data_IF_992227185274
#
_entry.id   IF_992227185274
#
_cell.length_a   1.000
_cell.length_b   1.000
_cell.length_c   1.000
_cell.angle_alpha   90.00
_cell.angle_beta   90.00
_cell.angle_gamma   90.00
#
_symmetry.space_group_name_H-M   'P 1'
#
loop_
_entity.id
_entity.type
_entity.pdbx_description
1 polymer ?
#
# COMPACT_ATOMS: atom_id res chain seq x y z
N UNK A 1 38.42 -13.63 -35.78
CA UNK A 1 38.95 -14.26 -33.99
C UNK A 1 38.52 -13.25 -32.95
N UNK A 2 37.41 -13.81 -32.34
CA UNK A 2 36.83 -13.09 -31.34
C UNK A 2 37.56 -13.13 -29.98
N UNK A 3 38.37 -11.72 -29.41
CA UNK A 3 38.88 -11.79 -28.13
C UNK A 3 37.90 -12.78 -27.06
N UNK A 4 38.78 -13.36 -26.22
CA UNK A 4 37.87 -13.59 -25.04
C UNK A 4 37.61 -12.28 -24.24
N UNK A 5 36.25 -12.58 -23.45
CA UNK A 5 35.95 -11.65 -22.62
C UNK A 5 36.69 -12.25 -21.63
N UNK A 6 37.32 -10.17 -20.98
CA UNK A 6 37.83 -10.22 -19.66
C UNK A 6 37.46 -11.19 -18.62
N UNK A 7 38.29 -11.87 -18.10
CA UNK A 7 37.67 -12.97 -16.58
C UNK A 7 37.23 -12.54 -15.71
N UNK A 8 37.23 -11.31 -15.21
CA UNK A 8 36.80 -10.68 -13.81
C UNK A 8 36.43 -9.08 -14.03
N UNK A 9 35.41 -9.21 -14.38
CA UNK A 9 34.42 -8.04 -13.82
C UNK A 9 34.28 -7.70 -12.24
N UNK A 10 35.47 -7.68 -11.69
CA UNK A 10 35.38 -6.86 -10.16
C UNK A 10 34.65 -5.52 -10.12
N UNK A 11 33.36 -5.92 -9.25
CA UNK A 11 32.81 -4.99 -9.14
C UNK A 11 33.10 -4.36 -7.75
N UNK A 12 33.42 -2.79 -7.55
CA UNK A 12 33.79 -2.78 -6.18
C UNK A 12 32.54 -3.31 -5.47
N UNK A 13 33.16 -3.56 -3.87
CA UNK A 13 32.47 -3.64 -3.16
C UNK A 13 31.52 -2.54 -2.64
N UNK A 14 30.14 -2.42 -2.58
CA UNK A 14 29.25 -1.83 -2.67
C UNK A 14 29.77 -1.40 -0.75
N UNK A 15 30.89 -0.46 -0.27
CA UNK A 15 30.98 -0.13 0.94
C UNK A 15 31.02 1.33 0.96
N UNK A 16 28.91 1.27 0.79
CA UNK A 16 28.40 2.90 1.07
C UNK A 16 27.10 2.86 1.98
N UNK A 17 27.00 2.86 3.16
CA UNK A 17 25.95 3.31 3.44
C UNK A 17 25.64 4.26 3.23
N UNK A 18 23.74 3.42 2.94
CA UNK A 18 23.18 4.80 2.51
C UNK A 18 22.76 5.71 3.32
N UNK A 19 22.45 6.73 2.98
CA UNK A 19 22.66 7.42 4.13
C UNK A 19 20.89 7.91 4.50
N UNK A 20 20.31 7.94 5.78
CA UNK A 20 19.21 7.76 6.16
C UNK A 20 18.51 6.44 6.92
N UNK A 21 19.05 5.70 6.69
CA UNK A 21 18.84 4.25 7.63
C UNK A 21 19.01 4.21 8.89
N UNK A 22 18.29 5.30 10.03
CA UNK A 22 18.24 5.30 11.60
C UNK A 22 18.18 3.53 11.77
N UNK A 23 19.00 3.51 12.38
CA UNK A 23 19.26 2.19 13.13
C UNK A 23 18.63 1.78 14.32
N UNK A 24 17.52 3.28 14.67
CA UNK A 24 17.48 3.13 16.22
C UNK A 24 16.20 2.10 16.63
N UNK A 25 15.48 1.70 15.80
CA UNK A 25 14.42 0.62 16.12
C UNK A 25 14.82 -0.69 15.94
N UNK A 26 15.40 -1.12 16.52
CA UNK A 26 15.77 -2.44 16.49
C UNK A 26 16.03 -3.33 17.85
N UNK A 27 14.58 -4.09 17.84
CA UNK A 27 14.89 -5.12 18.71
C UNK A 27 16.01 -5.80 18.41
N UNK A 28 16.70 -6.32 19.34
CA UNK A 28 17.36 -7.59 20.01
C UNK A 28 17.89 -8.66 19.07
N UNK A 29 16.27 -9.19 18.58
CA UNK A 29 16.21 -10.37 17.64
C UNK A 29 16.19 -9.90 16.63
N UNK A 30 16.91 -10.79 15.19
CA UNK A 30 16.53 -10.14 14.03
C UNK A 30 15.53 -10.55 12.79
N UNK A 31 14.70 -9.41 12.50
CA UNK A 31 14.06 -9.92 11.97
C UNK A 31 13.86 -10.94 11.54
N UNK A 32 12.57 -11.26 11.05
CA UNK A 32 11.86 -12.99 10.41
C UNK A 32 10.85 -12.61 9.76
N UNK A 33 11.57 -13.15 8.52
CA UNK A 33 10.49 -13.25 6.88
C UNK A 33 10.08 -14.28 7.03
N UNK A 34 8.79 -14.76 6.52
CA UNK A 34 8.40 -16.13 6.23
C UNK A 34 8.19 -16.24 4.72
N UNK A 35 8.81 -17.16 4.23
CA UNK A 35 8.94 -17.79 2.71
C UNK A 35 8.62 -19.55 3.08
N UNK A 36 7.12 -19.05 1.88
CA UNK A 36 6.98 -20.67 1.66
C UNK A 36 6.68 -21.87 3.16
N UNK A 37 6.47 -21.21 4.47
CA UNK A 37 6.08 -21.85 5.33
C UNK A 37 7.68 -22.40 6.36
N UNK A 38 8.25 -21.31 6.59
CA UNK A 38 9.84 -21.00 6.85
C UNK A 38 10.31 -19.72 7.47
N UNK A 39 10.54 -19.72 8.21
CA UNK A 39 11.03 -18.32 8.86
C UNK A 39 12.80 -18.34 8.53
N UNK A 40 13.13 -16.82 7.94
CA UNK A 40 14.17 -16.57 7.81
C UNK A 40 14.71 -15.59 8.22
N UNK A 41 15.77 -15.04 8.80
CA UNK A 41 16.89 -14.32 8.91
C UNK A 41 16.51 -12.83 8.02
N UNK A 42 16.37 -11.51 8.04
CA UNK A 42 16.63 -10.52 7.04
C UNK A 42 17.39 -10.73 6.45
N UNK A 43 18.98 -10.90 6.22
CA UNK A 43 20.23 -11.22 5.69
C UNK A 43 20.09 -12.87 5.32
N UNK A 44 19.06 -13.67 5.17
CA UNK A 44 18.79 -15.11 4.49
C UNK A 44 17.61 -15.22 3.73
N UNK A 45 16.57 -14.18 4.08
CA UNK A 45 15.18 -13.76 3.35
C UNK A 45 15.62 -13.66 1.70
N UNK A 46 15.73 -14.73 1.05
CA UNK A 46 16.02 -15.16 -0.40
C UNK A 46 14.77 -15.30 -1.31
N UNK A 47 15.00 -14.71 -2.74
CA UNK A 47 14.01 -15.77 -3.67
C UNK A 47 14.98 -15.94 -4.77
N UNK A 48 14.55 -17.01 -5.75
CA UNK A 48 14.86 -17.47 -7.02
C UNK A 48 15.03 -16.16 -8.08
N UNK A 49 16.23 -16.12 -8.71
CA UNK A 49 16.40 -15.19 -9.68
C UNK A 49 15.35 -15.67 -11.23
N UNK A 50 14.61 -16.87 -11.10
CA UNK A 50 13.97 -17.09 -11.84
C UNK A 50 12.28 -17.18 -11.18
N UNK A 51 12.05 -16.24 -9.93
CA UNK A 51 10.67 -16.15 -9.76
C UNK A 51 10.26 -15.43 -10.71
N UNK A 52 9.22 -15.32 -11.58
CA UNK A 52 8.22 -14.92 -12.26
C UNK A 52 7.64 -13.12 -11.64
N UNK A 53 7.49 -13.17 -10.18
CA UNK A 53 7.01 -11.67 -9.73
C UNK A 53 8.51 -11.07 -9.63
N UNK A 54 9.64 -11.35 -9.30
CA UNK A 54 10.89 -11.15 -9.67
C UNK A 54 11.23 -10.39 -11.20
N UNK A 55 10.79 -11.30 -12.33
CA UNK A 55 11.05 -11.64 -13.83
C UNK A 55 9.79 -10.34 -14.42
N UNK A 56 8.83 -10.63 -13.71
CA UNK A 56 7.85 -10.26 -14.74
C UNK A 56 6.74 -9.19 -14.35
N UNK A 57 7.14 -8.75 -12.67
CA UNK A 57 6.04 -8.44 -11.91
C UNK A 57 4.64 -9.65 -11.71
N UNK A 58 4.66 -10.41 -12.01
CA UNK A 58 3.81 -11.63 -12.22
C UNK A 58 3.21 -12.12 -10.97
N UNK A 59 2.44 -12.06 -9.75
CA UNK A 59 2.21 -11.76 -8.46
C UNK A 59 1.50 -10.53 -8.14
N UNK A 60 0.37 -10.62 -6.82
CA UNK A 60 -0.02 -9.65 -6.20
C UNK A 60 0.43 -9.54 -4.49
N UNK A 61 -0.03 -8.41 -4.12
CA UNK A 61 0.49 -8.18 -2.71
C UNK A 61 -0.95 -7.56 -1.88
N UNK A 62 -0.65 -7.56 -0.60
CA UNK A 62 -0.90 -6.25 0.63
C UNK A 62 -0.34 -5.69 1.42
N UNK A 63 -0.77 -4.57 1.83
CA UNK A 63 -0.10 -3.67 2.84
C UNK A 63 -1.30 -3.94 4.12
N UNK A 64 -1.03 -4.43 5.31
CA UNK A 64 -2.01 -4.20 6.21
C UNK A 64 -1.33 -3.76 7.51
N UNK A 65 -2.02 -2.68 8.56
CA UNK A 65 -1.85 -2.70 9.43
C UNK A 65 -1.96 -2.88 11.06
N UNK A 66 -1.15 -3.38 11.62
CA UNK A 66 -1.58 -3.84 13.18
C UNK A 66 -1.42 -2.85 14.11
N UNK A 67 -2.18 -2.77 15.43
CA UNK A 67 -2.28 -1.53 15.98
C UNK A 67 -2.81 -2.17 17.73
N UNK A 68 -2.02 -2.04 18.35
CA UNK A 68 -2.39 -2.43 19.64
C UNK A 68 -2.84 -4.17 19.69
N UNK A 69 -2.10 -5.19 19.34
CA UNK A 69 -2.01 -6.24 19.02
C UNK A 69 -3.61 -7.05 18.34
N UNK A 70 -3.84 -6.20 17.37
CA UNK A 70 -4.64 -6.39 16.49
C UNK A 70 -4.34 -5.71 14.95
N UNK A 71 -4.79 -7.23 14.06
CA UNK A 71 -4.35 -6.24 12.49
C UNK A 71 -5.71 -6.09 12.18
N UNK A 72 -5.82 -4.43 11.77
CA UNK A 72 -7.00 -4.30 11.36
C UNK A 72 -7.53 -4.58 9.95
N UNK A 73 -8.76 -5.35 9.62
CA UNK A 73 -9.38 -6.02 8.43
C UNK A 73 -8.31 -6.76 8.16
N UNK A 74 -8.33 -7.66 8.70
CA UNK A 74 -7.31 -8.99 7.99
C UNK A 74 -8.02 -9.68 7.01
N UNK A 75 -9.64 -10.07 7.03
CA UNK A 75 -10.01 -11.36 6.38
C UNK A 75 -10.87 -10.31 5.06
N UNK A 76 -10.50 -8.88 5.20
CA UNK A 76 -10.86 -7.56 4.25
C UNK A 76 -9.89 -7.82 2.78
N UNK A 77 -8.44 -7.65 3.59
CA UNK A 77 -7.27 -7.87 3.11
C UNK A 77 -6.80 -9.06 2.08
N UNK A 78 -7.30 -10.11 3.23
CA UNK A 78 -7.02 -11.44 2.33
C UNK A 78 -7.98 -11.70 1.34
N UNK A 79 -9.39 -11.15 1.32
CA UNK A 79 -10.20 -11.30 0.45
C UNK A 79 -9.82 -10.91 -1.09
N UNK A 80 -9.05 -9.22 -0.86
CA UNK A 80 -9.09 -8.44 -2.04
C UNK A 80 -7.59 -9.42 -2.46
N UNK A 81 -6.86 -10.06 -1.75
CA UNK A 81 -5.42 -10.61 -1.91
C UNK A 81 -5.92 -11.70 -2.96
N UNK A 82 -6.91 -12.40 -2.66
CA UNK A 82 -7.82 -13.63 -3.02
C UNK A 82 -7.86 -12.97 -4.73
N UNK A 83 -9.13 -12.13 -4.36
CA UNK A 83 -9.82 -11.31 -5.59
C UNK A 83 -8.66 -11.51 -6.70
N UNK A 84 -7.45 -10.50 -6.28
CA UNK A 84 -6.61 -10.00 -7.32
C UNK A 84 -5.54 -10.92 -8.09
N UNK A 85 -5.25 -12.21 -7.01
CA UNK A 85 -4.87 -13.60 -7.76
C UNK A 85 -6.09 -14.31 -8.31
N UNK A 86 -7.08 -14.41 -8.21
CA UNK A 86 -7.93 -14.83 -9.42
C UNK A 86 -7.82 -14.14 -10.73
N UNK A 87 -7.83 -12.72 -10.32
CA UNK A 87 -7.96 -12.00 -11.72
C UNK A 87 -6.86 -12.04 -12.32
N UNK A 88 -5.94 -12.33 -11.81
CA UNK A 88 -4.50 -12.76 -12.98
C UNK A 88 -4.72 -14.26 -13.13
N UNK A 89 -5.18 -14.99 -12.79
CA UNK A 89 -5.14 -16.50 -12.81
C UNK A 89 -4.44 -16.83 -12.02
N UNK A 90 -4.01 -16.32 -10.73
CA UNK A 90 -2.97 -16.95 -10.04
C UNK A 90 -3.11 -18.05 -8.98
N UNK A 91 -2.75 -18.94 -8.76
CA UNK A 91 -3.69 -19.81 -7.48
C UNK A 91 -2.88 -19.82 -6.21
N UNK A 92 -3.17 -19.30 -5.28
CA UNK A 92 -2.62 -19.00 -3.77
C UNK A 92 -2.51 -20.47 -3.52
N UNK A 93 -1.51 -21.28 -3.31
CA UNK A 93 -1.15 -22.74 -2.69
C UNK A 93 -1.35 -22.58 -1.12
N UNK A 94 -2.65 -21.67 -0.51
CA UNK A 94 -3.25 -22.03 0.94
C UNK A 94 -4.50 -21.88 0.90
N UNK A 95 -5.31 -22.03 1.54
CA UNK A 95 -6.68 -21.34 2.21
C UNK A 95 -6.37 -19.64 2.74
N UNK A 96 -7.79 -18.72 3.03
CA UNK A 96 -8.06 -17.82 3.18
C UNK A 96 -7.09 -17.67 4.86
N UNK A 97 -8.09 -19.10 5.28
CA UNK A 97 -7.72 -18.92 6.68
C UNK A 97 -5.72 -19.35 6.95
N UNK A 98 -5.14 -20.06 6.69
CA UNK A 98 -4.26 -20.37 6.39
C UNK A 98 -3.04 -19.36 6.12
N UNK A 99 -3.63 -18.52 4.81
CA UNK A 99 -2.86 -16.99 5.26
C UNK A 99 -2.79 -15.70 5.90
N UNK A 100 -4.46 -16.18 6.38
CA UNK A 100 -4.39 -15.43 7.85
C UNK A 100 -3.64 -15.81 8.88
N UNK A 101 -3.41 -16.97 9.13
CA UNK A 101 -2.20 -17.14 10.23
C UNK A 101 -1.20 -17.16 10.07
N UNK A 102 -0.39 -17.46 8.41
CA UNK A 102 0.78 -17.16 8.47
C UNK A 102 0.90 -15.44 8.93
N UNK A 103 0.44 -14.66 8.51
CA UNK A 103 0.19 -13.43 8.80
C UNK A 103 0.51 -13.34 10.23
N UNK A 104 -0.36 -13.69 10.75
CA UNK A 104 -0.91 -14.15 12.24
C UNK A 104 0.83 -14.24 12.66
N UNK A 105 1.18 -15.31 12.17
CA UNK A 105 2.44 -16.11 13.40
C UNK A 105 3.71 -15.21 12.77
N UNK A 106 3.60 -14.47 11.67
CA UNK A 106 4.92 -13.91 11.25
C UNK A 106 5.15 -12.35 12.17
N UNK A 107 3.89 -11.89 12.70
CA UNK A 107 3.82 -10.73 13.73
C UNK A 107 4.40 -11.04 15.38
N UNK A 108 3.64 -12.40 15.13
CA UNK A 108 4.26 -13.24 16.84
C UNK A 108 6.00 -13.31 16.99
N UNK A 109 6.40 -14.28 15.64
CA UNK A 109 7.75 -14.43 15.66
C UNK A 109 8.53 -13.35 15.59
N UNK A 110 8.46 -12.20 15.27
CA UNK A 110 8.82 -11.03 15.69
C UNK A 110 8.53 -10.14 16.88
N UNK A 111 7.74 -10.50 17.46
CA UNK A 111 7.24 -9.92 18.93
C UNK A 111 6.70 -8.53 18.80
N UNK A 112 6.10 -8.00 17.80
CA UNK A 112 5.59 -6.96 17.19
C UNK A 112 4.20 -6.83 17.98
N UNK A 113 3.94 -5.23 18.43
CA UNK A 113 2.77 -5.32 19.01
C UNK A 113 1.46 -3.80 18.05
N UNK A 114 2.62 -3.36 17.29
CA UNK A 114 2.14 -2.22 16.03
C UNK A 114 2.96 -2.26 15.23
N UNK A 115 2.06 -2.34 13.57
CA UNK A 115 3.58 -2.28 12.54
C UNK A 115 2.78 -2.41 11.35
N UNK A 116 3.64 -2.84 10.18
CA UNK A 116 3.02 -2.84 8.63
C UNK A 116 3.23 -4.71 8.28
N UNK A 117 2.56 -4.76 7.94
CA UNK A 117 2.55 -6.28 7.13
C UNK A 117 2.86 -5.76 5.47
N UNK A 118 3.57 -6.55 4.87
CA UNK A 118 3.97 -6.54 3.83
C UNK A 118 3.85 -8.24 3.19
N UNK A 119 2.67 -8.54 3.29
CA UNK A 119 1.93 -9.69 2.13
C UNK A 119 2.43 -9.94 0.80
N UNK A 120 3.00 -10.82 0.26
CA UNK A 120 2.97 -11.35 -1.32
C UNK A 120 3.52 -12.44 -1.68
N UNK A 121 1.94 -12.66 -2.94
CA UNK A 121 1.79 -13.73 -3.51
C UNK A 121 2.78 -13.28 -5.09
N UNK A 122 3.96 -14.59 -5.60
CA UNK A 122 4.27 -13.91 -6.60
C UNK A 122 4.05 -15.71 -7.42
N UNK A 123 4.11 -15.57 -8.76
CA UNK A 123 4.07 -17.23 -9.00
C UNK A 123 4.76 -17.87 -9.15
N UNK A 124 5.53 -17.80 -8.46
CA UNK A 124 7.02 -18.72 -8.21
C UNK A 124 7.50 -18.74 -9.24
N UNK A 125 8.88 -19.63 -9.30
CA UNK A 125 9.94 -20.02 -9.93
C UNK A 125 8.81 -21.18 -11.06
N UNK A 126 9.92 -20.64 -12.21
CA UNK A 126 9.70 -21.39 -13.83
C UNK A 126 10.70 -20.87 -14.60
N UNK A 127 10.44 -21.65 -16.20
CA UNK A 127 10.81 -21.32 -16.90
C UNK A 127 10.97 -19.79 -17.57
N UNK A 128 11.90 -19.32 -17.98
CA UNK A 128 12.12 -17.75 -19.08
C UNK A 128 10.72 -17.72 -20.17
N UNK A 129 9.99 -16.97 -20.27
CA UNK A 129 9.32 -16.80 -20.79
C UNK A 129 7.58 -16.36 -19.98
N UNK A 130 6.64 -16.01 -20.63
CA UNK A 130 5.34 -15.74 -20.02
C UNK A 130 4.59 -16.56 -19.70
N UNK A 131 4.48 -17.57 -19.81
CA UNK A 131 3.99 -18.99 -19.37
C UNK A 131 3.50 -19.13 -18.22
N UNK A 132 2.45 -18.87 -17.73
CA UNK A 132 2.35 -18.73 -16.28
C UNK A 132 2.03 -20.40 -15.80
N UNK A 133 1.73 -21.41 -16.57
CA UNK A 133 1.60 -22.81 -16.70
C UNK A 133 3.11 -23.43 -16.64
N UNK A 134 4.31 -22.66 -16.96
CA UNK A 134 5.40 -23.28 -16.69
C UNK A 134 5.83 -22.96 -15.05
N UNK A 135 5.25 -22.15 -14.53
CA UNK A 135 5.71 -22.13 -12.62
C UNK A 135 4.81 -23.45 -11.71
N UNK A 136 5.55 -24.13 -11.37
CA UNK A 136 5.02 -25.57 -10.26
C UNK A 136 4.56 -24.84 -9.61
N UNK A 137 4.51 -24.13 -8.90
CA UNK A 137 4.03 -23.46 -7.77
C UNK A 137 4.36 -22.01 -7.21
N UNK A 138 2.99 -21.28 -6.74
CA UNK A 138 3.04 -20.00 -6.10
C UNK A 138 4.05 -19.76 -4.73
N UNK A 139 4.82 -18.61 -4.57
CA UNK A 139 5.62 -18.61 -3.48
C UNK A 139 4.47 -17.51 -2.61
N UNK A 140 4.59 -17.75 -1.19
CA UNK A 140 4.12 -16.74 -0.27
C UNK A 140 4.94 -16.17 0.61
N UNK A 141 5.04 -14.78 0.72
CA UNK A 141 6.19 -13.90 1.39
C UNK A 141 5.83 -13.37 2.38
N UNK A 142 5.64 -13.42 3.65
CA UNK A 142 5.40 -12.58 4.36
C UNK A 142 6.29 -11.85 5.13
N UNK A 143 6.46 -10.09 5.25
CA UNK A 143 7.51 -9.38 5.95
C UNK A 143 6.05 -8.31 7.11
N UNK A 144 6.71 -8.79 8.15
CA UNK A 144 6.58 -7.63 8.97
C UNK A 144 7.24 -6.63 9.65
N UNK A 145 6.76 -5.17 10.28
CA UNK A 145 8.13 -4.44 10.68
C UNK A 145 7.14 -3.35 10.96
N UNK A 146 7.89 -2.02 11.65
CA UNK A 146 7.17 -1.18 11.93
C UNK A 146 7.29 -0.09 10.54
N UNK A 147 6.43 0.58 10.57
CA UNK A 147 6.61 1.73 9.47
C UNK A 147 6.39 3.06 9.71
N UNK A 148 6.72 3.72 9.29
CA UNK A 148 6.35 5.16 9.05
C UNK A 148 6.43 6.07 7.61
N UNK A 149 4.86 6.05 7.43
CA UNK A 149 4.76 6.76 5.71
C UNK A 149 5.54 8.35 6.08
N UNK A 150 4.37 8.94 6.41
CA UNK A 150 5.11 10.79 6.51
C UNK A 150 5.13 11.12 8.00
N UNK A 151 6.25 12.03 7.90
CA UNK A 151 6.73 12.39 9.24
C UNK A 151 5.24 12.96 10.15
N UNK A 152 4.97 13.07 11.50
CA UNK A 152 3.94 13.51 12.06
C UNK A 152 3.56 14.68 12.15
N UNK A 153 3.77 15.26 11.62
CA UNK A 153 3.72 17.24 11.52
C UNK A 153 2.48 16.91 10.40
N UNK A 154 2.69 16.11 9.09
CA UNK A 154 2.37 16.45 7.88
C UNK A 154 0.91 16.10 8.27
N UNK A 155 0.55 14.69 9.19
CA UNK A 155 -0.59 14.46 9.75
C UNK A 155 -1.36 15.95 10.84
N UNK A 156 -0.38 16.07 11.14
CA UNK A 156 -0.82 17.39 11.35
C UNK A 156 -1.53 18.96 10.40
N UNK A 157 -0.73 19.24 10.25
CA UNK A 157 -0.50 20.23 8.81
C UNK A 157 -0.78 20.13 7.42
N UNK A 158 -1.25 18.92 7.20
CA UNK A 158 -1.00 18.11 5.44
C UNK A 158 0.08 18.10 4.71
N UNK A 159 -0.39 17.38 3.56
CA UNK A 159 0.37 16.75 2.55
C UNK A 159 0.48 18.07 1.35
N UNK A 160 1.26 18.23 0.82
CA UNK A 160 1.34 18.60 -0.63
C UNK A 160 1.58 18.01 -1.91
N UNK A 161 0.32 18.04 -2.78
CA UNK A 161 -0.12 17.28 -3.43
C UNK A 161 0.64 17.79 -4.90
N UNK A 162 0.86 17.27 -6.01
CA UNK A 162 0.43 17.51 -7.44
C UNK A 162 0.18 16.37 -8.15
N UNK A 163 -0.43 16.89 -9.54
CA UNK A 163 -0.80 16.20 -10.87
C UNK A 163 0.34 15.76 -11.35
N UNK A 164 0.20 14.15 -11.35
CA UNK A 164 1.45 13.38 -12.37
C UNK A 164 1.17 13.89 -13.65
N UNK A 165 1.98 13.40 -14.97
CA UNK A 165 2.16 13.52 -16.25
C UNK A 165 1.53 11.79 -16.45
N UNK A 166 2.35 10.83 -15.65
CA UNK A 166 2.38 9.50 -15.50
C UNK A 166 0.67 9.33 -15.46
N UNK A 167 -0.22 8.30 -15.81
CA UNK A 167 -1.32 8.09 -16.17
C UNK A 167 -2.10 7.20 -15.53
N UNK A 168 -3.12 6.27 -14.73
CA UNK A 168 -3.10 5.04 -14.10
C UNK A 168 -3.51 4.42 -15.60
N UNK A 169 -2.91 3.37 -15.29
CA UNK A 169 -3.21 2.17 -16.67
C UNK A 169 -5.06 2.05 -16.97
N UNK A 170 -5.34 2.15 -17.63
CA UNK A 170 -6.42 1.80 -18.37
C UNK A 170 -7.40 -0.03 -17.85
N UNK A 171 -8.18 -0.13 -17.64
CA UNK A 171 -9.38 -1.43 -17.07
C UNK A 171 -9.02 -2.78 -18.17
N UNK A 172 -8.69 -2.18 -19.51
CA UNK A 172 -8.67 -3.02 -20.90
C UNK A 172 -7.19 -3.29 -20.44
N UNK A 173 -6.08 -2.74 -19.86
CA UNK A 173 -4.60 -2.85 -20.33
C UNK A 173 -4.65 -4.04 -18.88
N UNK A 174 -4.25 -2.91 -17.52
CA UNK A 174 -3.91 -4.15 -16.26
C UNK A 174 -5.21 -3.22 -15.85
N UNK A 175 -6.34 -3.61 -14.94
CA UNK A 175 -6.86 -3.17 -14.19
C UNK A 175 -6.17 -2.58 -12.79
N UNK A 176 -6.58 -1.40 -12.25
CA UNK A 176 -6.19 -0.81 -11.15
C UNK A 176 -6.90 -1.55 -9.79
N UNK A 177 -8.12 -2.32 -10.13
CA UNK A 177 -8.62 -2.99 -9.18
C UNK A 177 -7.86 -3.97 -8.46
N UNK A 178 -6.90 -4.76 -9.55
CA UNK A 178 -5.72 -5.95 -8.91
C UNK A 178 -4.90 -5.13 -8.43
N UNK A 179 -4.64 -5.74 -7.07
CA UNK A 179 -3.34 -5.06 -6.65
C UNK A 179 -2.18 -5.85 -6.82
N UNK A 180 -1.87 -6.10 -7.85
CA UNK A 180 -0.41 -6.89 -8.79
C UNK A 180 0.98 -6.10 -8.46
N UNK A 181 1.84 -6.96 -8.82
CA UNK A 181 3.15 -6.37 -8.03
C UNK A 181 3.63 -5.17 -9.12
N UNK A 182 2.76 -5.36 -10.30
CA UNK A 182 3.36 -3.86 -11.35
C UNK A 182 2.83 -2.33 -10.91
N UNK A 183 3.83 -2.27 -9.94
CA UNK A 183 3.62 -0.57 -9.48
C UNK A 183 4.28 0.51 -10.18
N UNK A 184 5.34 0.02 -11.03
CA UNK A 184 6.55 0.54 -11.52
C UNK A 184 6.01 2.29 -12.31
N UNK A 185 4.41 2.08 -13.12
CA UNK A 185 3.83 3.62 -13.23
C UNK A 185 3.65 4.24 -11.93
N UNK A 186 3.15 3.75 -10.82
CA UNK A 186 2.95 4.69 -9.45
C UNK A 186 4.34 4.78 -8.83
N UNK A 187 5.34 4.52 -9.02
CA UNK A 187 6.27 4.85 -8.44
C UNK A 187 7.43 5.80 -9.73
N UNK A 188 6.84 6.06 -11.13
CA UNK A 188 7.18 6.67 -11.28
C UNK A 188 6.23 8.65 -12.00
N UNK A 189 5.19 7.72 -11.09
CA UNK A 189 4.22 9.17 -10.66
C UNK A 189 4.81 9.46 -9.30
N UNK A 190 5.51 8.90 -8.36
CA UNK A 190 5.70 9.60 -7.23
C UNK A 190 7.05 10.30 -7.32
N UNK A 191 7.79 10.04 -8.40
CA UNK A 191 9.29 10.91 -8.78
C UNK A 191 8.89 11.54 -9.41
N UNK A 192 7.75 11.91 -10.30
CA UNK A 192 7.12 13.34 -10.68
C UNK A 192 6.81 14.22 -9.71
N UNK A 193 6.16 13.12 -8.69
CA UNK A 193 5.75 14.39 -7.57
C UNK A 193 6.68 15.00 -6.83
N UNK A 194 7.53 14.12 -6.57
CA UNK A 194 8.76 14.31 -5.58
C UNK A 194 9.72 15.53 -6.25
N UNK A 195 10.03 15.50 -7.58
CA UNK A 195 10.61 16.30 -8.42
C UNK A 195 9.88 17.69 -8.46
N UNK A 196 8.63 17.76 -7.93
CA UNK A 196 7.96 19.14 -8.39
C UNK A 196 7.75 19.83 -6.49
N UNK A 197 8.28 19.47 -5.75
CA UNK A 197 8.34 19.53 -4.22
C UNK A 197 7.32 19.15 -3.31
N UNK A 198 6.75 17.74 -4.01
CA UNK A 198 5.11 17.40 -3.59
C UNK A 198 5.28 16.05 -2.59
N UNK A 199 4.83 16.41 -1.85
CA UNK A 199 4.78 14.69 -0.72
C UNK A 199 4.31 13.69 -1.93
N UNK A 200 2.64 13.76 -2.47
CA UNK A 200 2.55 12.48 -2.91
C UNK A 200 1.77 13.27 -4.85
N UNK A 201 1.56 12.31 -5.11
CA UNK A 201 1.15 12.24 -6.73
C UNK A 201 -0.47 11.95 -7.39
N UNK A 202 -0.87 13.11 -7.70
CA UNK A 202 -2.51 12.61 -8.08
C UNK A 202 -2.77 12.23 -9.25
N UNK A 203 -2.84 10.81 -9.58
CA UNK A 203 -2.93 9.84 -10.87
C UNK A 203 -4.26 10.74 -11.64
N UNK A 204 -4.37 10.93 -12.64
CA UNK A 204 -5.30 11.15 -14.05
C UNK A 204 -5.27 9.61 -15.18
N UNK A 205 -7.11 9.31 -14.93
CA UNK A 205 -6.51 8.27 -16.17
C UNK A 205 -6.71 8.32 -17.11
N UNK A 206 -7.16 7.74 -18.19
CA UNK A 206 -6.63 8.60 -20.20
C UNK A 206 -7.86 9.44 -20.48
N UNK A 207 -8.89 9.49 -19.24
CA UNK A 207 -9.85 10.46 -20.00
C UNK A 207 -9.45 11.70 -19.36
N UNK A 208 -8.55 11.78 -18.56
CA UNK A 208 -8.56 13.07 -17.42
C UNK A 208 -8.91 13.12 -16.45
N UNK A 209 -10.06 12.51 -16.05
CA UNK A 209 -10.63 12.08 -14.44
C UNK A 209 -9.75 11.62 -13.57
N UNK A 210 -9.44 12.38 -12.51
CA UNK A 210 -8.96 11.79 -10.81
C UNK A 210 -9.32 10.58 -10.65
N UNK A 211 -8.00 9.55 -10.64
CA UNK A 211 -8.52 8.10 -9.91
C UNK A 211 -7.89 7.83 -8.87
N UNK A 212 -6.55 8.09 -8.16
CA UNK A 212 -6.36 8.03 -6.83
C UNK A 212 -4.96 8.64 -6.96
N UNK A 213 -4.13 8.75 -5.93
CA UNK A 213 -2.93 9.18 -5.56
C UNK A 213 -1.59 7.96 -5.74
N UNK A 214 -0.91 8.55 -5.82
CA UNK A 214 -0.05 7.39 -6.16
C UNK A 214 0.72 5.46 -5.06
N UNK A 215 -0.16 6.37 -4.00
CA UNK A 215 -0.11 4.78 -2.97
C UNK A 215 -1.70 5.10 -2.20
N UNK A 216 -2.63 5.85 -2.51
CA UNK A 216 -3.45 6.26 -1.47
C UNK A 216 -5.30 6.44 -2.27
N UNK A 217 -6.00 6.69 -2.11
CA UNK A 217 -7.07 6.99 -2.35
C UNK A 217 -7.47 8.46 -1.93
N UNK A 218 -8.09 9.15 -2.86
CA UNK A 218 -8.50 10.78 -2.47
C UNK A 218 -9.93 10.75 -2.12
N UNK A 219 -10.01 11.89 -1.31
CA UNK A 219 -11.35 12.20 -0.81
C UNK A 219 -11.30 13.67 -0.81
N UNK A 220 -12.60 14.44 -1.51
CA UNK A 220 -12.50 15.84 -1.67
C UNK A 220 -14.14 16.30 -0.81
N UNK A 221 -13.97 17.32 0.28
CA UNK A 221 -15.06 17.90 1.10
C UNK A 221 -15.37 19.34 0.08
N UNK A 222 -17.00 19.04 0.05
CA UNK A 222 -17.64 20.45 -0.38
C UNK A 222 -18.47 20.59 -0.61
N UNK A 223 -19.24 21.58 0.13
CA UNK A 223 -20.03 22.45 0.92
C UNK A 223 -20.74 21.55 2.19
N UNK A 224 -20.22 20.62 2.81
CA UNK A 224 -20.20 19.91 3.64
C UNK A 224 -20.36 18.30 3.26
N UNK A 225 -20.18 17.84 1.70
CA UNK A 225 -20.40 16.93 1.28
C UNK A 225 -19.03 16.25 0.92
N UNK A 226 -19.07 14.66 1.44
CA UNK A 226 -17.85 14.32 1.22
C UNK A 226 -18.11 13.37 -0.42
N UNK A 227 -16.69 14.01 -1.13
CA UNK A 227 -16.35 12.99 -2.34
C UNK A 227 -15.62 11.82 -2.75
N UNK A 228 -15.75 10.68 -3.28
CA UNK A 228 -14.58 10.16 -3.92
C UNK A 228 -14.86 9.18 -5.43
N UNK A 229 -13.50 9.01 -6.06
CA UNK A 229 -13.64 9.17 -7.29
C UNK A 229 -13.73 7.28 -7.16
N UNK A 230 -14.83 7.10 -8.26
CA UNK A 230 -15.76 5.82 -8.95
C UNK A 230 -13.63 4.84 -9.29
N UNK A 231 -14.56 3.46 -8.15
CA UNK A 231 -13.41 2.89 -9.08
C UNK A 231 -13.48 2.82 -10.60
N UNK A 232 -13.87 2.76 -10.88
CA UNK A 232 -14.77 2.90 -12.64
C UNK A 232 -13.32 4.27 -12.78
N UNK A 233 -13.49 5.40 -12.37
CA UNK A 233 -12.31 6.12 -12.85
C UNK A 233 -10.47 5.50 -12.66
N UNK A 234 -10.34 4.18 -12.36
CA UNK A 234 -9.06 3.60 -12.33
C UNK A 234 -8.38 3.46 -10.82
N UNK A 235 -9.43 4.30 -9.71
CA UNK A 235 -9.10 3.59 -8.74
C UNK A 235 -8.97 2.51 -7.79
N UNK A 236 -8.00 2.02 -6.50
CA UNK A 236 -7.93 0.80 -6.38
C UNK A 236 -9.49 0.96 -5.33
N UNK A 237 -9.82 -0.41 -4.78
CA UNK A 237 -11.08 -0.74 -3.71
C UNK A 237 -10.48 -0.66 -2.55
N UNK A 238 -9.76 0.48 -2.11
CA UNK A 238 -9.20 0.69 -0.68
C UNK A 238 -9.51 0.38 0.13
N UNK A 239 -9.33 -0.65 1.30
CA UNK A 239 -9.66 -0.69 2.52
C UNK A 239 -10.11 0.38 3.49
N UNK A 240 -8.97 1.40 3.71
CA UNK A 240 -9.12 2.21 4.40
C UNK A 240 -9.95 3.25 3.63
N UNK A 241 -10.09 3.39 2.52
CA UNK A 241 -11.11 4.07 2.07
C UNK A 241 -12.56 3.48 1.95
N UNK A 242 -13.16 2.30 2.23
CA UNK A 242 -13.96 1.61 2.73
C UNK A 242 -14.29 1.64 4.12
N UNK A 243 -13.39 1.80 5.11
CA UNK A 243 -13.38 2.39 6.30
C UNK A 243 -13.91 3.73 6.72
N UNK A 244 -13.16 4.72 5.86
CA UNK A 244 -13.97 6.39 5.74
C UNK A 244 -15.21 6.33 5.82
N UNK A 245 -15.65 5.54 4.07
CA UNK A 245 -16.80 5.45 3.79
C UNK A 245 -18.21 5.39 5.08
N UNK A 246 -17.35 3.74 5.65
CA UNK A 246 -18.45 3.68 6.78
C UNK A 246 -18.46 4.79 8.16
N UNK A 247 -17.68 5.64 8.23
CA UNK A 247 -17.26 6.24 8.97
C UNK A 247 -17.90 7.77 8.62
N UNK A 248 -18.21 8.35 7.63
CA UNK A 248 -19.04 9.32 7.14
C UNK A 248 -20.44 9.07 6.91
N UNK A 249 -20.80 7.79 7.02
CA UNK A 249 -22.31 7.76 6.71
C UNK A 249 -22.01 7.49 8.66
N UNK A 250 -21.82 6.98 9.63
CA UNK A 250 -22.00 7.18 11.02
C UNK A 250 -22.06 8.39 11.67
N UNK A 251 -21.41 9.37 10.97
CA UNK A 251 -21.40 10.78 10.98
C UNK A 251 -22.35 11.44 10.44
N UNK A 252 -23.36 10.57 10.07
CA UNK A 252 -24.80 11.42 9.31
C UNK A 252 -24.23 12.56 8.10
N UNK A 253 -23.02 12.28 7.36
CA UNK A 253 -22.41 13.24 6.34
C UNK A 253 -22.57 12.31 4.88
N UNK A 254 -22.74 13.51 4.22
CA UNK A 254 -23.42 12.74 2.39
C UNK A 254 -21.93 12.34 2.02
N UNK A 255 -22.01 11.16 1.43
CA UNK A 255 -21.13 10.91 0.76
C UNK A 255 -21.98 10.44 -0.91
N UNK A 256 -20.81 10.85 -1.98
CA UNK A 256 -20.21 10.58 -3.29
C UNK A 256 -19.56 10.49 -3.79
N UNK A 257 -19.70 8.72 -4.72
CA UNK A 257 -19.02 8.14 -5.64
C UNK A 257 -19.32 8.59 -6.69
N UNK A 258 -17.97 9.96 -7.68
CA UNK A 258 -18.28 10.74 -9.00
C UNK A 258 -17.17 10.38 -9.39
N UNK A 259 -17.48 10.96 -10.77
CA UNK A 259 -16.02 11.18 -11.77
C UNK A 259 -15.78 12.76 -11.37
N UNK A 260 -14.53 12.92 -10.94
CA UNK A 260 -13.92 14.28 -10.60
C UNK A 260 -13.00 14.61 -11.66
N UNK A 261 -12.88 15.78 -12.39
CA UNK A 261 -11.66 16.80 -12.57
C UNK A 261 -10.75 17.44 -11.50
N UNK A 262 -9.62 18.09 -11.73
CA UNK A 262 -8.56 18.38 -11.33
C UNK A 262 -9.52 19.93 -10.75
N UNK A 263 -10.28 20.42 -11.62
CA UNK A 263 -11.15 21.49 -11.03
C UNK A 263 -11.67 21.40 -9.54
N UNK A 264 -12.57 20.22 -9.61
CA UNK A 264 -12.90 19.96 -8.30
C UNK A 264 -11.77 19.97 -7.18
N UNK A 265 -11.07 19.24 -7.79
CA UNK A 265 -9.65 19.66 -6.53
C UNK A 265 -9.68 20.73 -6.20
N UNK A 266 -9.29 21.92 -7.06
CA UNK A 266 -8.66 23.25 -7.42
C UNK A 266 -9.54 23.92 -6.14
N UNK A 267 -11.25 23.66 -5.82
CA UNK A 267 -12.24 24.36 -5.95
C UNK A 267 -12.49 23.76 -4.53
N UNK A 268 -11.73 22.75 -3.38
CA UNK A 268 -12.69 21.74 -2.59
C UNK A 268 -12.03 22.71 -0.99
N UNK A 269 -13.15 22.03 -0.35
CA UNK A 269 -12.89 23.00 1.00
C UNK A 269 -12.03 22.24 1.55
N UNK A 270 -12.54 20.91 1.91
CA UNK A 270 -11.21 20.35 2.50
C UNK A 270 -10.07 19.28 0.98
N UNK A 271 -9.60 18.53 1.46
CA UNK A 271 -8.71 17.38 0.77
C UNK A 271 -8.29 16.66 1.59
N UNK A 272 -8.28 14.75 1.84
CA UNK A 272 -7.71 13.94 2.73
C UNK A 272 -7.01 12.78 1.25
N UNK A 273 -6.19 12.26 2.24
CA UNK A 273 -5.94 10.96 1.47
C UNK A 273 -5.93 9.67 2.57
N UNK A 274 -6.80 8.55 2.34
CA UNK A 274 -6.76 7.42 2.50
C UNK A 274 -5.84 6.32 2.26
N UNK A 275 -5.41 5.36 3.13
CA UNK A 275 -4.06 4.36 2.52
C UNK A 275 -3.97 3.48 4.06
N UNK A 276 -3.72 2.24 3.66
CA UNK A 276 -3.17 1.66 4.46
C UNK A 276 -1.89 1.90 5.18
N UNK A 277 -1.24 2.34 5.09
CA UNK A 277 0.25 3.15 5.79
C UNK A 277 0.12 4.56 5.54
N UNK A 278 -0.55 5.17 5.00
CA UNK A 278 -0.90 6.84 5.17
C UNK A 278 -2.37 7.00 6.34
N UNK A 279 -2.71 6.00 6.98
CA UNK A 279 -4.16 5.96 7.64
C UNK A 279 -4.92 7.22 6.79
N UNK A 280 -5.33 7.77 7.73
CA UNK A 280 -6.19 9.14 6.88
C UNK A 280 -5.58 10.42 7.45
N UNK A 281 -4.75 11.16 6.01
CA UNK A 281 -3.69 11.97 6.33
C UNK A 281 -4.37 13.21 5.33
N UNK A 282 -4.76 14.74 6.04
CA UNK A 282 -5.14 15.68 5.49
C UNK A 282 -4.20 15.92 4.26
N UNK A 283 -4.92 17.23 3.15
CA UNK A 283 -3.95 17.87 2.02
C UNK A 283 -4.05 19.37 2.49
N UNK A 284 -2.78 20.11 2.31
CA UNK A 284 -2.91 21.52 3.08
C UNK A 284 -2.94 22.30 1.37
N UNK A 285 -2.01 21.77 0.42
CA UNK A 285 -1.55 22.12 -0.82
C UNK A 285 -2.29 21.05 -2.27
N UNK A 286 -2.51 21.95 -3.18
CA UNK A 286 -2.12 20.91 -4.41
C UNK A 286 -2.59 22.27 -5.33
N UNK A 287 -0.99 21.53 -6.88
CA UNK A 287 -1.22 22.63 -7.85
C UNK A 287 -0.56 23.54 -7.38
N UNK A 288 0.36 23.84 -6.40
CA UNK A 288 0.77 24.73 -5.93
C UNK A 288 -0.76 26.42 -5.55
N UNK A 289 -1.85 25.67 -5.06
CA UNK A 289 -3.22 26.11 -4.29
C UNK A 289 -3.64 25.67 -3.23
N UNK A 290 -3.49 26.37 -2.40
CA UNK A 290 -4.25 25.96 -0.74
C UNK A 290 -4.92 25.42 -1.26
N UNK A 291 -5.39 24.40 -0.27
CA UNK A 291 -7.24 23.86 -0.27
C UNK A 291 -7.72 24.27 0.97
N UNK A 292 -9.01 25.05 0.77
CA UNK A 292 -9.75 25.47 2.05
C UNK A 292 -8.47 27.24 2.33
N UNK A 293 -8.10 26.83 3.68
CA UNK A 293 -7.40 27.39 3.94
C UNK A 293 -5.65 27.12 4.76
N UNK A 294 -5.52 25.92 3.67
CA UNK A 294 -4.12 25.50 3.80
C UNK A 294 -3.87 24.75 5.04
N UNK A 295 -5.11 24.12 6.11
CA UNK A 295 -5.35 23.93 7.62
C UNK A 295 -5.91 22.31 7.03
N UNK A 296 -6.00 21.81 7.50
CA UNK A 296 -6.73 20.27 7.84
C UNK A 296 -8.38 21.35 8.08
N UNK A 297 -9.71 20.58 7.79
CA UNK A 297 -10.98 20.97 7.77
C UNK A 297 -11.08 19.96 8.71
N UNK A 298 -12.72 20.84 9.09
CA UNK A 298 -13.26 20.11 10.69
C UNK A 298 -13.95 18.71 10.21
N UNK A 299 -14.26 18.19 8.64
CA UNK A 299 -14.72 17.13 8.25
C UNK A 299 -13.76 16.14 8.76
N UNK A 300 -12.71 16.58 7.94
CA UNK A 300 -11.12 16.25 8.00
C UNK A 300 -10.34 15.54 9.08
N UNK A 301 -10.88 16.32 9.98
CA UNK A 301 -9.99 16.14 11.64
C UNK A 301 -11.17 14.89 12.16
N UNK A 302 -12.21 15.48 12.17
CA UNK A 302 -13.47 14.45 12.21
C UNK A 302 -13.27 12.88 12.42
N UNK A 303 -13.06 12.62 10.91
CA UNK A 303 -12.68 11.50 10.25
C UNK A 303 -11.55 10.81 10.83
N UNK A 304 -10.25 11.39 10.97
CA UNK A 304 -9.16 11.28 10.88
C UNK A 304 -9.27 10.60 12.70
N UNK A 305 -10.30 11.38 13.35
CA UNK A 305 -10.06 11.18 14.72
C UNK A 305 -11.04 9.91 15.46
N UNK A 306 -12.22 9.33 14.59
CA UNK A 306 -12.97 8.79 14.33
C UNK A 306 -11.86 7.35 13.99
N UNK A 307 -11.82 7.08 12.78
CA UNK A 307 -10.40 6.30 12.39
C UNK A 307 -9.51 6.09 13.47
N UNK A 308 -8.09 6.86 14.01
CA UNK A 308 -7.63 6.48 14.88
C UNK A 308 -7.98 6.07 16.32
N UNK A 309 -9.84 6.08 16.90
CA UNK A 309 -10.16 5.70 17.90
C UNK A 309 -10.82 3.90 17.38
N UNK A 310 -11.16 3.63 15.77
CA UNK A 310 -11.47 2.56 15.40
C UNK A 310 -10.48 1.71 15.50
N UNK A 311 -9.49 1.90 14.76
CA UNK A 311 -8.19 1.11 14.75
C UNK A 311 -7.10 0.87 15.89
N UNK A 312 -7.49 1.30 17.12
CA UNK A 312 -7.14 0.90 18.12
C UNK A 312 -7.90 -0.35 18.84
N UNK A 313 -9.37 -0.29 18.43
CA UNK A 313 -9.99 -0.68 19.28
C UNK A 313 -10.91 -2.73 18.44
N UNK A 314 -10.76 -2.28 17.07
CA UNK A 314 -10.92 -3.21 16.14
C UNK A 314 -9.74 -3.86 15.51
N UNK A 315 -10.01 -5.38 14.98
CA UNK A 315 -9.70 -6.21 14.26
C UNK A 315 -9.05 -7.54 14.99
N UNK A 316 -8.64 -8.52 13.99
CA UNK A 316 -8.38 -9.63 14.77
C UNK A 316 -7.21 -9.56 15.58
N UNK A 317 -7.50 -10.99 16.47
CA UNK A 317 -6.03 -10.49 17.54
C UNK A 317 -4.82 -11.28 17.00
N UNK A 318 -3.97 -10.63 17.67
CA UNK A 318 -2.41 -10.86 17.25
C UNK A 318 -2.04 -12.50 18.11
N UNK A 319 -2.29 -12.27 19.79
CA UNK A 319 -1.92 -12.73 20.59
C UNK A 319 -3.27 -13.74 21.02
N UNK A 320 -3.20 -14.19 21.79
CA UNK A 320 -4.34 -15.51 22.48
C UNK A 320 -4.38 -14.51 23.67
N UNK A 321 -5.62 -14.09 24.56
CA UNK A 321 -5.81 -13.36 25.65
C UNK A 321 -5.29 -14.80 26.62
N UNK A 322 -4.20 -14.66 27.48
CA UNK A 322 -3.97 -15.40 28.78
C UNK A 322 -4.88 -15.43 29.17
N UNK A 323 -5.82 -16.74 29.49
CA UNK A 323 -6.93 -16.74 30.67
C UNK A 323 -6.07 -16.21 31.43
N UNK A 324 -6.33 -15.17 32.62
CA UNK A 324 -5.88 -15.08 33.70
C UNK A 324 -7.07 -16.01 34.67
N UNK A 325 -6.83 -16.89 35.28
CA UNK A 325 -7.64 -17.75 36.28
C UNK A 325 -7.51 -17.29 37.51
#
# INVERSE_FOLDING_TARGET
MVEPFPEKLAFPAASGKVPGFDSNFMSDKPLQIFIDGQFYSRGEAKISVFDHGLLYGDGVFEGIRFYNDRVFRLEQHIDRLFDSAKAIHLTIPATREEVCEMTLATIRENDLHDGYIRLVVTRGVGELGLSPYKCERASIIVIASTISLYPAEKYEKGLILATCATRRPNHDALSPAVKSLNYLSNVMAKVEAMASGAEEGVMLNAAGYVAECTGDNIFVVKNGVVYTPTVASGSLYGITRGVVMELVAEAGLELREVEMARYDLYTADELFLTGTAAEVVPVAEYDKRLIGTGEPGPITRQLIERFRNLVQTTGTPIYEKAFVS
#
